data_IF_676667648090
#
_entry.id   IF_676667648090
#
_cell.length_a   1.000
_cell.length_b   1.000
_cell.length_c   1.000
_cell.angle_alpha   90.00
_cell.angle_beta   90.00
_cell.angle_gamma   90.00
#
_symmetry.space_group_name_H-M   'P 1'
#
loop_
_entity.id
_entity.type
_entity.pdbx_description
1 polymer ?
#
# COMPACT_ATOMS: atom_id res chain seq x y z
N UNK A 1 -51.47 38.34 37.24
CA UNK A 1 -51.73 39.69 36.53
C UNK A 1 -51.54 40.71 37.56
N UNK A 2 -50.39 41.71 36.93
CA UNK A 2 -49.65 42.71 37.70
C UNK A 2 -51.46 43.56 38.88
N UNK A 3 -50.97 43.85 40.14
CA UNK A 3 -51.98 44.63 40.39
C UNK A 3 -51.86 46.05 40.26
N UNK A 4 -50.22 46.49 41.37
CA UNK A 4 -49.74 47.51 41.27
C UNK A 4 -49.04 47.56 41.34
N UNK A 5 -47.85 48.75 41.08
CA UNK A 5 -46.50 49.13 41.52
C UNK A 5 -46.29 49.51 43.07
N UNK A 6 -45.59 48.52 43.64
CA UNK A 6 -46.09 49.40 45.27
C UNK A 6 -44.73 50.34 45.26
N UNK A 7 -43.39 50.11 44.88
CA UNK A 7 -42.32 51.26 45.10
C UNK A 7 -41.52 51.16 43.48
N UNK A 8 -41.29 52.45 43.35
CA UNK A 8 -39.64 52.58 42.09
C UNK A 8 -39.19 53.41 42.65
N UNK A 9 -37.61 53.14 42.82
CA UNK A 9 -36.29 54.37 43.22
C UNK A 9 -35.64 54.05 41.79
N UNK A 10 -34.73 55.22 41.98
CA UNK A 10 -34.06 55.37 41.23
C UNK A 10 -34.25 54.99 39.48
N UNK A 11 -35.14 54.70 39.42
CA UNK A 11 -35.33 54.76 37.76
C UNK A 11 -35.99 56.18 37.03
N UNK A 12 -34.91 57.04 36.37
CA UNK A 12 -35.54 57.60 35.38
C UNK A 12 -36.06 59.11 36.16
N UNK A 13 -37.44 59.36 35.89
CA UNK A 13 -37.89 60.54 36.87
C UNK A 13 -38.06 60.23 38.03
N UNK A 14 -38.44 58.90 38.46
CA UNK A 14 -38.43 58.25 40.09
C UNK A 14 -38.08 57.87 40.79
N UNK A 15 -37.84 58.80 41.53
CA UNK A 15 -36.43 58.49 42.52
C UNK A 15 -36.42 57.99 43.69
N UNK A 16 -37.91 58.47 44.33
CA UNK A 16 -38.56 57.76 45.66
C UNK A 16 -39.91 57.47 45.17
N UNK A 17 -40.55 56.71 44.78
CA UNK A 17 -42.07 56.54 44.04
C UNK A 17 -42.48 55.63 45.15
N UNK A 18 -43.93 55.95 45.54
CA UNK A 18 -44.87 54.88 46.52
C UNK A 18 -46.04 54.83 46.13
N UNK A 19 -46.61 53.31 45.62
CA UNK A 19 -47.94 53.74 45.36
C UNK A 19 -48.86 53.89 46.48
N UNK A 20 -49.48 55.17 46.19
CA UNK A 20 -50.70 55.48 47.40
C UNK A 20 -52.02 55.21 47.02
N UNK A 21 -52.73 53.80 47.60
CA UNK A 21 -54.00 53.32 46.89
C UNK A 21 -55.20 55.17 47.47
N UNK A 22 -54.67 56.00 48.21
CA UNK A 22 -56.12 56.45 48.26
C UNK A 22 -56.29 57.81 46.80
N UNK A 23 -54.86 57.55 46.34
CA UNK A 23 -55.12 58.37 45.09
C UNK A 23 -55.10 58.09 43.41
N UNK A 24 -54.18 56.84 43.42
CA UNK A 24 -53.68 55.68 42.49
C UNK A 24 -54.94 54.54 42.44
N UNK A 25 -55.58 54.00 41.62
CA UNK A 25 -56.42 52.78 41.20
C UNK A 25 -55.26 51.81 40.80
N UNK A 26 -55.88 50.91 41.71
CA UNK A 26 -55.06 49.39 41.14
C UNK A 26 -55.25 49.05 39.80
N UNK A 27 -54.20 48.22 38.90
CA UNK A 27 -54.08 48.09 37.46
C UNK A 27 -55.44 47.41 37.35
N UNK A 28 -56.18 47.80 36.24
CA UNK A 28 -57.36 46.94 35.52
C UNK A 28 -56.76 46.26 34.36
N UNK A 29 -57.52 45.79 33.71
CA UNK A 29 -57.35 44.30 32.37
C UNK A 29 -56.92 44.88 31.32
N UNK A 30 -56.95 46.25 31.21
CA UNK A 30 -56.41 47.54 30.42
C UNK A 30 -56.30 48.82 30.69
N UNK A 31 -54.76 49.15 30.77
CA UNK A 31 -54.57 50.33 31.51
C UNK A 31 -54.23 51.64 30.87
N UNK A 32 -54.68 52.62 30.45
CA UNK A 32 -54.17 53.71 29.29
C UNK A 32 -53.38 54.70 30.51
N UNK A 33 -52.08 55.19 30.24
CA UNK A 33 -51.12 55.84 30.92
C UNK A 33 -51.04 56.77 30.18
N UNK A 34 -51.39 58.15 30.27
CA UNK A 34 -51.21 59.42 29.64
C UNK A 34 -50.64 60.28 30.25
N UNK A 35 -50.13 61.39 29.97
CA UNK A 35 -49.63 62.98 30.28
C UNK A 35 -48.71 63.59 29.54
N UNK A 36 -48.05 64.67 30.27
CA UNK A 36 -46.72 65.21 29.78
C UNK A 36 -45.68 64.48 28.98
N UNK A 37 -44.88 65.44 28.18
CA UNK A 37 -43.95 64.98 28.16
C UNK A 37 -42.79 64.91 29.11
N UNK A 38 -42.06 64.39 29.40
CA UNK A 38 -41.19 64.01 30.40
C UNK A 38 -41.88 63.51 31.69
N UNK A 39 -43.39 62.83 31.75
CA UNK A 39 -43.78 62.47 33.10
C UNK A 39 -43.59 61.14 33.40
N UNK A 40 -42.53 60.70 32.86
CA UNK A 40 -42.22 58.80 33.67
C UNK A 40 -42.97 58.02 32.49
N UNK A 41 -43.52 57.96 31.38
CA UNK A 41 -44.70 57.17 30.88
C UNK A 41 -43.57 56.20 30.07
N UNK A 42 -42.66 56.72 29.11
CA UNK A 42 -41.22 55.70 28.78
C UNK A 42 -40.65 54.74 29.60
N UNK A 43 -40.41 55.57 31.06
CA UNK A 43 -39.53 55.12 32.20
C UNK A 43 -40.20 53.67 32.82
N UNK A 44 -41.89 53.90 32.71
CA UNK A 44 -42.51 52.86 33.22
C UNK A 44 -42.68 51.53 32.08
N UNK A 45 -42.62 52.24 31.07
CA UNK A 45 -42.71 50.92 29.87
C UNK A 45 -40.95 49.94 30.20
N UNK A 46 -39.66 50.97 30.24
CA UNK A 46 -38.38 50.00 30.47
C UNK A 46 -38.61 49.37 31.61
N UNK A 47 -39.47 49.90 32.93
CA UNK A 47 -39.71 48.91 34.08
C UNK A 47 -40.25 47.76 33.67
N UNK A 48 -41.10 47.79 32.84
CA UNK A 48 -41.38 46.31 32.39
C UNK A 48 -40.85 45.49 31.58
N UNK A 49 -39.98 46.28 30.46
CA UNK A 49 -38.92 45.45 30.22
C UNK A 49 -37.79 45.06 30.69
N UNK A 50 -37.75 45.12 31.94
CA UNK A 50 -36.55 44.75 33.00
C UNK A 50 -36.83 43.67 33.55
N UNK A 51 -38.30 43.25 33.81
CA UNK A 51 -38.94 41.82 33.71
C UNK A 51 -38.90 41.13 32.70
N UNK A 52 -39.01 41.66 31.83
CA UNK A 52 -39.42 40.80 30.13
C UNK A 52 -38.05 40.26 29.75
N UNK A 53 -36.76 40.90 29.70
CA UNK A 53 -35.65 40.78 29.65
C UNK A 53 -35.19 39.70 31.18
N UNK A 54 -35.22 39.82 32.04
CA UNK A 54 -34.29 39.15 33.00
C UNK A 54 -33.45 39.91 33.73
N UNK A 55 -33.22 41.45 33.01
CA UNK A 55 -31.63 42.39 33.26
C UNK A 55 -31.94 43.15 33.40
N UNK A 56 -31.54 44.32 34.28
CA UNK A 56 -31.73 46.10 34.53
C UNK A 56 -31.82 46.47 33.24
N UNK A 57 -32.09 47.53 33.02
CA UNK A 57 -31.76 48.55 32.47
C UNK A 57 -30.46 48.89 32.19
N UNK A 58 -29.57 49.11 30.90
CA UNK A 58 -28.37 49.79 31.60
C UNK A 58 -28.13 51.23 31.70
N UNK A 59 -29.01 52.03 31.31
CA UNK A 59 -28.85 53.49 31.90
C UNK A 59 -29.30 53.48 33.47
N UNK A 60 -30.01 52.23 33.85
CA UNK A 60 -30.20 52.48 35.28
C UNK A 60 -29.99 51.55 36.21
N UNK A 61 -28.58 51.08 36.33
CA UNK A 61 -28.19 49.81 37.22
C UNK A 61 -28.62 49.80 38.55
N UNK A 62 -28.71 50.92 39.46
CA UNK A 62 -28.97 51.04 40.68
C UNK A 62 -30.76 51.33 40.68
N UNK A 63 -31.76 51.03 39.76
CA UNK A 63 -33.08 50.88 39.83
C UNK A 63 -33.40 49.64 40.60
N UNK A 64 -34.53 50.56 41.71
CA UNK A 64 -34.99 49.26 42.74
C UNK A 64 -36.17 49.16 42.34
N UNK A 65 -36.96 48.28 42.16
CA UNK A 65 -38.62 48.54 41.92
C UNK A 65 -39.62 47.04 42.20
N UNK A 66 -40.71 47.37 42.95
CA UNK A 66 -41.11 46.02 43.59
C UNK A 66 -42.82 45.75 43.16
N UNK A 67 -43.50 44.82 42.10
CA UNK A 67 -44.37 44.80 41.95
C UNK A 67 -45.27 44.08 42.48
N UNK A 68 -47.10 44.26 42.54
CA UNK A 68 -47.38 42.86 43.54
C UNK A 68 -48.26 42.00 42.56
N UNK A 69 -48.72 41.26 42.67
CA UNK A 69 -49.43 40.10 41.90
C UNK A 69 -50.96 40.20 42.47
N UNK A 70 -51.76 40.24 41.53
CA UNK A 70 -53.19 40.12 41.82
C UNK A 70 -53.86 39.01 42.14
N UNK A 71 -53.36 37.70 42.46
CA UNK A 71 -53.85 36.94 42.59
C UNK A 71 -53.32 35.63 44.12
N UNK A 72 -52.18 36.44 44.28
CA UNK A 72 -51.53 36.43 45.38
C UNK A 72 -50.81 37.45 46.16
N UNK A 73 -51.01 38.15 46.94
CA UNK A 73 -50.92 39.46 47.81
C UNK A 73 -49.65 39.10 48.09
N UNK A 74 -48.89 38.25 48.40
CA UNK A 74 -47.69 37.46 49.09
C UNK A 74 -46.80 37.67 48.71
N UNK A 75 -47.02 37.63 47.33
CA UNK A 75 -46.40 37.47 46.49
C UNK A 75 -45.87 38.94 45.20
N UNK A 76 -44.30 39.18 45.51
CA UNK A 76 -43.30 40.61 45.25
C UNK A 76 -42.53 40.01 43.97
N UNK A 77 -42.69 41.05 43.11
CA UNK A 77 -41.88 40.40 42.02
C UNK A 77 -40.61 41.90 42.40
N UNK A 78 -39.67 41.80 42.11
CA UNK A 78 -38.36 42.38 42.56
C UNK A 78 -37.26 43.03 41.70
N UNK A 79 -36.70 43.90 41.86
CA UNK A 79 -35.54 43.78 41.01
C UNK A 79 -34.05 42.69 41.32
N UNK A 80 -34.78 41.71 42.30
CA UNK A 80 -33.64 41.17 42.56
C UNK A 80 -34.24 39.18 42.27
N UNK A 81 -34.93 39.08 41.77
CA UNK A 81 -35.78 38.01 41.04
C UNK A 81 -36.49 38.44 40.39
N UNK A 82 -35.72 38.41 39.15
CA UNK A 82 -37.03 38.42 37.39
C UNK A 82 -37.54 37.56 36.86
N UNK A 83 -36.80 36.16 37.74
CA UNK A 83 -37.45 34.91 36.80
C UNK A 83 -39.00 34.89 37.25
N UNK A 84 -39.72 35.57 38.00
CA UNK A 84 -40.97 34.57 38.51
C UNK A 84 -42.02 35.55 37.74
N UNK A 85 -42.07 36.48 36.53
CA UNK A 85 -42.69 36.95 36.11
C UNK A 85 -43.61 35.96 34.70
N UNK A 86 -44.01 35.26 34.68
CA UNK A 86 -43.76 34.66 33.33
C UNK A 86 -44.81 35.27 32.26
N UNK A 87 -44.59 35.44 31.88
CA UNK A 87 -45.39 36.27 30.52
C UNK A 87 -45.98 37.54 30.49
N UNK A 88 -44.58 38.07 30.41
CA UNK A 88 -44.58 40.15 29.91
C UNK A 88 -43.97 40.17 28.66
N UNK A 89 -44.70 40.90 27.80
CA UNK A 89 -44.09 41.49 26.72
C UNK A 89 -44.09 42.87 26.41
N UNK A 90 -43.37 43.77 26.23
CA UNK A 90 -43.04 44.85 26.03
C UNK A 90 -42.58 45.02 24.60
N UNK A 91 -43.34 46.08 23.71
CA UNK A 91 -42.99 46.76 22.68
C UNK A 91 -43.07 48.01 23.03
N UNK A 92 -41.84 48.62 22.92
CA UNK A 92 -41.53 50.07 22.94
C UNK A 92 -40.65 50.55 22.29
N UNK A 93 -40.08 51.87 22.33
CA UNK A 93 -39.43 52.27 21.13
C UNK A 93 -37.34 51.10 21.18
N UNK A 94 -37.29 51.29 22.67
CA UNK A 94 -35.69 49.97 22.74
C UNK A 94 -36.00 48.82 22.19
N UNK A 95 -37.41 48.56 21.78
CA UNK A 95 -37.65 46.52 21.37
C UNK A 95 -37.75 47.26 19.40
N UNK A 96 -37.92 48.27 19.02
CA UNK A 96 -37.71 48.57 17.75
C UNK A 96 -36.52 48.85 17.48
N UNK A 97 -35.85 49.29 18.18
CA UNK A 97 -34.38 49.54 18.15
C UNK A 97 -33.40 48.59 18.15
N UNK A 98 -33.65 47.81 18.98
CA UNK A 98 -32.84 46.53 19.13
C UNK A 98 -33.70 45.41 17.77
N UNK A 99 -34.53 44.97 17.64
CA UNK A 99 -35.17 43.78 16.65
C UNK A 99 -35.24 44.18 15.27
N UNK A 100 -35.66 45.70 14.85
CA UNK A 100 -35.74 46.45 13.25
C UNK A 100 -34.96 47.32 13.42
N UNK A 101 -34.22 47.14 12.54
CA UNK A 101 -32.65 47.42 11.80
C UNK A 101 -33.45 48.40 10.74
N UNK A 102 -34.33 48.64 10.61
CA UNK A 102 -35.18 49.77 10.08
C UNK A 102 -34.78 51.30 10.74
N UNK A 103 -34.24 51.46 11.80
CA UNK A 103 -33.52 52.75 11.66
C UNK A 103 -32.49 53.26 12.24
N UNK A 104 -31.27 52.33 11.43
CA UNK A 104 -29.74 52.81 11.75
C UNK A 104 -29.92 52.75 10.09
N UNK A 105 -29.64 54.10 9.69
CA UNK A 105 -28.66 54.49 8.68
C UNK A 105 -29.29 54.27 7.03
N UNK A 106 -29.73 55.53 6.30
CA UNK A 106 -29.95 56.35 4.54
C UNK A 106 -31.08 55.89 4.40
N UNK A 107 -31.58 56.86 3.90
CA UNK A 107 -33.04 56.71 2.74
C UNK A 107 -32.83 56.08 1.42
N UNK A 108 -32.21 54.47 1.10
CA UNK A 108 -32.33 53.63 0.19
C UNK A 108 -32.88 52.75 -0.24
N UNK A 109 -34.22 52.48 -0.56
CA UNK A 109 -34.89 51.77 -1.00
C UNK A 109 -35.28 50.52 -0.10
N UNK A 110 -36.54 50.36 -0.16
CA UNK A 110 -37.19 49.17 0.64
C UNK A 110 -36.85 47.97 -0.17
N UNK A 111 -35.52 47.54 0.78
CA UNK A 111 -35.46 45.53 -0.14
C UNK A 111 -36.56 44.83 0.95
N UNK A 112 -36.93 43.78 0.09
CA UNK A 112 -38.11 42.91 0.78
C UNK A 112 -37.73 42.11 2.35
N UNK A 113 -38.96 42.53 2.50
CA UNK A 113 -39.45 41.82 3.96
C UNK A 113 -38.54 40.67 4.47
N UNK A 114 -37.60 40.49 5.21
CA UNK A 114 -36.98 39.20 5.29
C UNK A 114 -37.37 39.26 7.21
N UNK A 115 -38.56 38.44 7.60
CA UNK A 115 -39.02 38.99 8.99
C UNK A 115 -37.61 38.18 9.94
N UNK A 116 -36.33 38.37 9.97
CA UNK A 116 -35.39 37.71 11.09
C UNK A 116 -36.02 38.31 12.75
N UNK A 117 -37.11 37.67 13.14
CA UNK A 117 -37.66 38.15 14.15
C UNK A 117 -36.67 37.07 15.43
N UNK A 118 -35.93 37.81 16.53
CA UNK A 118 -35.04 37.12 17.54
C UNK A 118 -33.70 37.53 16.91
N UNK A 119 -32.98 37.65 18.42
CA UNK A 119 -30.99 37.89 18.47
C UNK A 119 -30.80 37.42 17.64
N UNK A 120 -31.35 35.58 17.96
CA UNK A 120 -30.26 34.79 17.55
C UNK A 120 -30.51 34.15 16.31
N UNK A 121 -31.11 35.09 15.38
CA UNK A 121 -31.40 34.49 13.74
C UNK A 121 -30.12 35.69 13.22
N UNK A 122 -30.14 37.14 13.88
CA UNK A 122 -29.25 38.67 13.72
C UNK A 122 -27.46 37.29 13.77
N UNK A 123 -27.68 37.16 15.04
CA UNK A 123 -26.20 36.42 15.03
C UNK A 123 -26.02 35.40 14.51
N UNK A 124 -26.79 34.31 13.64
CA UNK A 124 -26.38 33.27 13.00
C UNK A 124 -25.97 33.94 11.53
N UNK A 125 -26.27 35.11 11.11
CA UNK A 125 -26.53 35.49 10.00
C UNK A 125 -24.89 36.34 9.87
N UNK A 126 -24.55 37.23 11.02
CA UNK A 126 -22.94 37.50 11.13
C UNK A 126 -22.25 36.26 11.10
N UNK A 127 -22.21 34.92 11.58
CA UNK A 127 -21.69 33.77 11.49
C UNK A 127 -21.77 33.52 9.86
N UNK A 128 -22.86 33.32 9.80
CA UNK A 128 -22.89 32.54 8.18
C UNK A 128 -22.02 33.54 6.90
N UNK A 129 -21.88 35.07 7.26
CA UNK A 129 -21.39 35.76 5.87
C UNK A 129 -19.92 35.77 6.43
N UNK A 130 -19.13 35.62 7.91
CA UNK A 130 -17.71 35.32 7.86
C UNK A 130 -17.44 34.06 7.60
N UNK A 131 -18.20 32.75 7.75
CA UNK A 131 -17.82 31.35 7.25
C UNK A 131 -18.10 31.38 5.92
N UNK A 132 -18.56 32.21 4.93
CA UNK A 132 -18.90 32.27 3.45
C UNK A 132 -17.20 33.27 2.87
N UNK A 133 -16.76 33.87 4.16
CA UNK A 133 -15.29 34.84 3.55
C UNK A 133 -14.38 34.09 3.58
N UNK A 134 -14.27 33.14 4.70
CA UNK A 134 -13.86 32.02 4.98
C UNK A 134 -13.50 31.00 4.23
N UNK A 135 -14.55 30.16 3.33
CA UNK A 135 -14.57 29.55 2.58
C UNK A 135 -14.10 30.27 1.02
N UNK A 136 -14.15 31.41 0.51
CA UNK A 136 -13.72 31.73 -0.37
C UNK A 136 -12.41 32.10 -0.56
N UNK A 137 -11.69 32.36 0.60
CA UNK A 137 -10.13 32.43 1.10
C UNK A 137 -9.62 31.41 0.94
N UNK A 138 -9.87 30.26 1.27
CA UNK A 138 -9.30 28.45 1.16
C UNK A 138 -10.01 28.46 -0.14
N UNK A 139 -10.75 28.35 -1.01
CA UNK A 139 -10.25 27.95 -1.95
C UNK A 139 -9.64 28.74 -3.27
N UNK A 140 -9.66 30.05 -3.07
CA UNK A 140 -8.42 30.48 -3.53
C UNK A 140 -7.14 30.22 -2.98
N UNK A 141 -6.72 30.32 -1.95
CA UNK A 141 -5.50 29.91 -1.51
C UNK A 141 -5.34 28.31 -2.01
N UNK A 142 -6.16 27.10 -2.01
CA UNK A 142 -6.00 25.89 -3.00
C UNK A 142 -5.82 26.23 -4.04
N UNK A 143 -6.52 26.94 -4.67
CA UNK A 143 -6.14 26.81 -6.28
C UNK A 143 -4.83 27.87 -6.66
N UNK A 144 -4.89 28.03 -5.75
CA UNK A 144 -2.91 28.81 -5.58
C UNK A 144 -1.95 27.69 -5.55
N UNK A 145 -2.29 27.01 -4.61
CA UNK A 145 -1.32 25.42 -3.89
C UNK A 145 -1.58 24.33 -5.08
N UNK A 146 -2.55 24.17 -5.87
CA UNK A 146 -2.82 22.84 -6.90
C UNK A 146 -1.86 23.93 -8.54
N UNK A 147 -2.04 25.51 -8.34
CA UNK A 147 -1.41 25.75 -9.42
C UNK A 147 0.12 25.47 -9.38
N UNK A 148 0.96 25.92 -8.46
CA UNK A 148 2.08 25.51 -7.63
C UNK A 148 2.08 24.22 -7.75
N UNK A 149 1.61 23.24 -7.40
CA UNK A 149 1.77 21.83 -7.85
C UNK A 149 2.14 21.21 -9.19
N UNK A 150 1.16 21.83 -9.66
CA UNK A 150 1.11 21.28 -10.82
C UNK A 150 2.41 21.95 -11.89
N UNK A 151 2.75 23.04 -11.54
CA UNK A 151 4.32 23.42 -11.98
C UNK A 151 5.18 23.01 -11.43
N UNK A 152 5.22 22.68 -10.04
CA UNK A 152 6.31 21.86 -9.84
C UNK A 152 6.61 20.25 -10.44
N UNK A 153 5.21 19.69 -10.25
CA UNK A 153 5.39 18.14 -11.61
C UNK A 153 5.89 18.30 -12.87
N UNK A 154 5.16 19.69 -13.38
CA UNK A 154 5.67 19.57 -15.04
C UNK A 154 7.14 19.83 -14.44
N UNK A 155 7.89 20.65 -14.16
CA UNK A 155 9.33 21.12 -13.78
C UNK A 155 9.75 19.93 -13.71
N UNK A 156 9.30 19.45 -12.77
CA UNK A 156 10.00 17.66 -12.01
C UNK A 156 9.83 16.29 -13.37
N UNK A 157 9.50 16.74 -14.28
CA UNK A 157 8.66 16.38 -15.33
C UNK A 157 9.56 16.25 -16.77
N UNK A 158 10.03 17.56 -16.55
CA UNK A 158 10.97 17.86 -17.40
C UNK A 158 12.34 17.59 -17.39
N UNK A 159 12.28 17.83 -15.85
CA UNK A 159 13.92 17.70 -15.62
C UNK A 159 14.45 16.04 -16.00
N UNK A 160 13.71 15.43 -15.31
CA UNK A 160 13.74 13.84 -15.03
C UNK A 160 13.82 13.18 -17.10
N UNK A 161 12.96 14.24 -17.83
CA UNK A 161 12.85 13.88 -19.17
C UNK A 161 14.16 14.09 -19.69
N UNK A 162 14.90 15.45 -19.61
CA UNK A 162 15.78 16.24 -19.87
C UNK A 162 17.63 15.28 -19.44
N UNK A 163 17.62 14.95 -18.27
CA UNK A 163 18.81 14.15 -17.57
C UNK A 163 18.42 12.38 -18.37
N UNK A 164 17.13 12.06 -18.56
CA UNK A 164 17.20 10.56 -19.35
C UNK A 164 17.67 10.80 -20.45
N UNK A 165 17.27 12.27 -21.35
CA UNK A 165 18.22 11.89 -22.75
C UNK A 165 19.54 12.41 -22.50
N UNK A 166 19.68 13.07 -21.15
CA UNK A 166 21.27 12.87 -21.82
C UNK A 166 22.16 12.01 -21.68
N UNK A 167 22.03 11.52 -20.26
CA UNK A 167 22.30 9.99 -20.05
C UNK A 167 22.24 9.10 -21.51
N UNK A 168 20.85 9.39 -22.15
CA UNK A 168 20.45 8.33 -23.52
C UNK A 168 22.00 8.76 -24.65
N UNK A 169 21.87 9.91 -24.31
CA UNK A 169 23.24 10.80 -25.18
C UNK A 169 24.42 10.32 -25.15
N UNK A 170 25.06 10.33 -23.71
CA UNK A 170 26.17 10.28 -23.55
C UNK A 170 26.62 9.09 -23.53
N UNK A 171 26.07 7.73 -23.42
CA UNK A 171 26.01 6.63 -23.45
C UNK A 171 25.82 5.80 -25.05
N UNK A 172 25.26 6.60 -25.61
CA UNK A 172 24.70 6.02 -27.06
C UNK A 172 24.02 4.68 -26.36
N UNK A 173 23.14 4.92 -25.62
CA UNK A 173 21.96 4.02 -25.19
C UNK A 173 21.24 4.17 -26.59
N UNK A 174 20.24 2.94 -26.92
CA UNK A 174 19.41 3.04 -27.88
C UNK A 174 18.22 3.56 -27.23
N UNK A 175 16.90 3.57 -28.09
CA UNK A 175 16.03 4.52 -27.79
C UNK A 175 14.97 3.94 -26.99
N UNK A 176 15.82 2.93 -25.99
CA UNK A 176 15.38 2.14 -24.45
C UNK A 176 15.52 2.61 -23.04
N UNK A 177 15.69 4.15 -23.08
CA UNK A 177 16.02 4.58 -21.97
C UNK A 177 15.35 6.11 -21.26
N UNK A 178 14.52 6.29 -20.99
CA UNK A 178 13.39 7.08 -20.93
C UNK A 178 12.64 7.53 -19.70
N UNK A 179 12.01 8.43 -18.78
CA UNK A 179 11.57 9.18 -17.74
C UNK A 179 11.30 7.75 -16.88
N UNK A 180 10.63 6.99 -17.57
CA UNK A 180 10.13 6.02 -16.12
C UNK A 180 11.34 5.06 -15.94
N UNK A 181 12.15 4.58 -16.25
CA UNK A 181 13.63 4.10 -16.24
C UNK A 181 15.13 4.90 -15.40
N UNK A 182 14.83 5.91 -15.54
CA UNK A 182 15.56 6.91 -15.05
C UNK A 182 14.78 7.11 -13.34
N UNK A 183 13.58 7.56 -13.27
CA UNK A 183 13.01 7.76 -11.96
C UNK A 183 13.56 6.50 -11.41
N UNK A 184 13.36 5.23 -11.76
CA UNK A 184 13.34 3.67 -11.16
C UNK A 184 15.01 3.86 -10.38
N UNK A 185 16.28 4.34 -11.74
CA UNK A 185 17.22 4.64 -11.16
C UNK A 185 17.57 5.51 -9.89
N UNK A 186 17.05 6.49 -10.27
CA UNK A 186 17.11 7.72 -8.99
C UNK A 186 16.66 6.92 -7.46
N UNK A 187 15.24 6.42 -7.39
CA UNK A 187 14.58 5.63 -6.11
C UNK A 187 15.27 4.56 -5.57
N UNK A 188 16.32 3.67 -6.71
CA UNK A 188 17.08 3.06 -5.91
C UNK A 188 18.63 4.11 -5.23
N UNK A 189 19.41 4.31 -5.98
CA UNK A 189 20.18 5.28 -5.50
C UNK A 189 20.06 6.61 -4.67
N UNK A 190 18.89 7.35 -4.74
CA UNK A 190 18.86 8.47 -3.80
C UNK A 190 19.34 8.67 -1.96
N UNK A 191 19.06 7.47 -1.62
CA UNK A 191 19.47 7.19 -0.39
C UNK A 191 21.24 6.67 0.04
N UNK A 192 21.94 6.54 -0.97
CA UNK A 192 23.11 6.44 -1.05
C UNK A 192 24.16 6.48 -1.78
N UNK A 193 23.36 7.76 -2.77
CA UNK A 193 24.18 7.88 -4.38
C UNK A 193 25.95 7.67 -4.24
N UNK A 194 26.30 8.80 -3.20
CA UNK A 194 27.72 8.66 -3.12
C UNK A 194 28.30 7.68 -3.15
N UNK A 195 28.01 6.17 -3.19
CA UNK A 195 28.65 4.91 -3.12
C UNK A 195 28.40 4.79 -4.60
N UNK A 196 27.87 5.00 -5.44
CA UNK A 196 27.47 4.77 -6.68
C UNK A 196 28.46 5.75 -8.00
N UNK A 197 28.74 6.80 -6.72
CA UNK A 197 30.08 7.63 -8.00
C UNK A 197 31.10 6.73 -8.17
N UNK A 198 31.48 6.68 -9.45
CA UNK A 198 32.23 6.08 -9.99
C UNK A 198 33.72 7.09 -10.23
N UNK A 199 34.80 6.53 -10.19
CA UNK A 199 35.77 7.45 -10.26
C UNK A 199 36.09 7.16 -12.35
N UNK A 200 36.55 8.37 -12.69
CA UNK A 200 37.20 8.52 -13.76
C UNK A 200 37.56 7.59 -14.67
N UNK A 201 38.42 6.69 -14.17
CA UNK A 201 39.43 5.58 -14.65
C UNK A 201 38.71 4.37 -14.68
N UNK A 202 37.41 4.02 -13.34
CA UNK A 202 36.53 2.72 -13.72
C UNK A 202 35.77 3.08 -14.79
N UNK A 203 34.97 4.41 -14.71
CA UNK A 203 33.60 4.74 -15.80
C UNK A 203 34.27 4.45 -17.24
N UNK A 204 35.81 5.21 -17.07
CA UNK A 204 36.34 4.75 -18.61
C UNK A 204 36.56 3.75 -19.31
N UNK A 205 36.62 2.79 -18.19
CA UNK A 205 36.94 0.97 -18.26
C UNK A 205 35.95 0.85 -18.74
N UNK A 206 34.58 0.79 -17.92
CA UNK A 206 33.32 0.62 -18.26
C UNK A 206 32.66 1.35 -19.58
N UNK A 207 32.97 2.38 -19.70
CA UNK A 207 32.19 2.97 -21.16
C UNK A 207 32.99 2.24 -22.05
N UNK A 208 34.09 2.09 -22.47
CA UNK A 208 35.32 1.35 -23.27
C UNK A 208 34.26 0.06 -23.72
N UNK A 209 34.07 -1.11 -22.87
CA UNK A 209 33.65 -2.20 -22.84
C UNK A 209 32.06 -2.22 -23.19
N UNK A 210 31.17 -0.97 -22.93
CA UNK A 210 30.04 -0.84 -23.52
C UNK A 210 30.02 -0.73 -24.98
N UNK A 211 31.06 0.15 -25.38
CA UNK A 211 31.16 0.79 -26.13
C UNK A 211 31.35 -0.22 -27.35
N UNK A 212 32.37 -1.30 -27.05
CA UNK A 212 33.19 -2.56 -27.67
C UNK A 212 32.09 -3.28 -28.60
N UNK A 213 31.72 -3.12 -29.72
CA UNK A 213 31.25 -3.89 -31.06
C UNK A 213 32.20 -4.99 -31.07
N UNK A 214 33.41 -5.56 -31.09
CA UNK A 214 33.96 -6.50 -30.59
C UNK A 214 32.90 -7.79 -30.69
N UNK A 215 32.77 -8.01 -32.06
CA UNK A 215 31.63 -9.37 -31.93
C UNK A 215 32.68 -10.64 -31.13
N UNK A 216 31.95 -11.39 -30.31
CA UNK A 216 32.75 -12.08 -29.45
C UNK A 216 33.05 -13.82 -29.81
N UNK A 217 33.97 -14.49 -30.32
CA UNK A 217 33.81 -15.17 -30.85
C UNK A 217 32.66 -15.89 -30.67
N UNK A 218 32.00 -17.11 -31.45
CA UNK A 218 30.61 -17.78 -31.20
C UNK A 218 31.37 -19.31 -30.27
N UNK A 219 30.36 -19.33 -29.44
CA UNK A 219 30.96 -20.19 -28.68
C UNK A 219 30.66 -21.84 -29.47
N UNK A 220 32.08 -22.27 -29.79
CA UNK A 220 32.06 -23.42 -30.77
C UNK A 220 31.77 -25.05 -29.82
N UNK A 221 30.40 -25.03 -29.45
CA UNK A 221 29.55 -26.23 -28.37
C UNK A 221 30.13 -27.36 -29.17
N UNK A 222 31.23 -28.21 -28.71
CA UNK A 222 32.00 -29.29 -28.83
C UNK A 222 30.75 -30.72 -29.63
N UNK A 223 30.52 -31.28 -30.38
CA UNK A 223 29.29 -32.24 -30.71
C UNK A 223 29.04 -33.26 -29.61
N UNK A 224 28.44 -33.56 -28.64
CA UNK A 224 28.26 -34.45 -27.51
C UNK A 224 28.60 -35.65 -28.35
N UNK A 225 29.82 -36.60 -27.68
CA UNK A 225 29.37 -37.93 -27.95
C UNK A 225 28.12 -38.97 -28.25
N UNK A 226 27.89 -38.95 -29.42
CA UNK A 226 27.11 -40.30 -29.91
C UNK A 226 26.58 -41.09 -29.35
N UNK A 227 26.54 -41.47 -28.11
CA UNK A 227 25.85 -42.78 -27.65
C UNK A 227 24.79 -42.93 -28.32
N UNK A 228 24.95 -44.63 -28.13
CA UNK A 228 23.97 -45.68 -28.60
C UNK A 228 22.89 -46.12 -27.98
N UNK A 229 22.49 -44.90 -26.90
CA UNK A 229 21.80 -45.58 -25.31
C UNK A 229 20.58 -46.75 -25.55
N UNK A 230 19.42 -46.53 -26.99
CA UNK A 230 18.72 -47.35 -27.11
C UNK A 230 19.50 -48.57 -27.64
N UNK A 231 20.36 -48.66 -28.70
CA UNK A 231 21.12 -49.78 -28.64
C UNK A 231 21.85 -50.55 -27.75
N UNK A 232 22.39 -50.15 -26.82
CA UNK A 232 22.93 -50.18 -25.51
C UNK A 232 22.02 -51.26 -24.42
N UNK A 233 20.60 -50.12 -24.48
CA UNK A 233 19.55 -51.06 -23.76
C UNK A 233 18.74 -51.72 -23.96
N UNK A 234 18.85 -52.34 -25.64
CA UNK A 234 18.42 -53.57 -26.61
C UNK A 234 19.08 -54.60 -26.11
N UNK A 235 20.42 -54.64 -27.05
CA UNK A 235 21.62 -55.24 -26.29
C UNK A 235 21.63 -55.82 -25.08
N UNK A 236 21.59 -55.30 -23.93
CA UNK A 236 21.87 -55.70 -22.52
C UNK A 236 20.42 -56.47 -22.20
N UNK A 237 19.09 -56.10 -22.69
CA UNK A 237 17.59 -57.01 -22.52
C UNK A 237 18.44 -57.93 -23.51
N UNK A 238 18.68 -58.22 -24.59
CA UNK A 238 18.47 -59.94 -25.13
C UNK A 238 19.96 -60.55 -24.45
N UNK A 239 20.67 -60.17 -24.41
CA UNK A 239 21.50 -60.85 -23.36
C UNK A 239 21.54 -61.40 -22.15
N UNK A 240 20.67 -60.44 -21.47
CA UNK A 240 19.97 -61.20 -20.10
C UNK A 240 19.08 -61.82 -19.90
N UNK A 241 18.06 -61.70 -20.82
CA UNK A 241 16.90 -63.03 -21.24
C UNK A 241 17.12 -64.10 -22.15
N UNK A 242 18.53 -64.33 -22.50
CA UNK A 242 19.35 -65.29 -22.97
C UNK A 242 19.16 -66.64 -22.45
N UNK A 243 18.40 -67.53 -22.14
CA UNK A 243 18.49 -68.77 -21.70
C UNK A 243 19.92 -69.46 -22.20
N UNK A 244 20.12 -69.99 -21.87
CA UNK A 244 21.07 -71.17 -21.78
C UNK A 244 20.61 -72.78 -21.58
N UNK A 245 20.47 -73.57 -22.18
CA UNK A 245 20.17 -74.67 -22.19
C UNK A 245 21.84 -75.70 -22.34
N UNK A 246 22.10 -76.11 -21.20
CA UNK A 246 23.25 -76.91 -21.27
C UNK A 246 22.66 -78.18 -21.45
N UNK A 247 23.51 -79.41 -22.43
CA UNK A 247 22.62 -80.38 -22.47
C UNK A 247 23.01 -81.09 -21.11
N UNK A 248 24.33 -81.30 -20.31
CA UNK A 248 24.40 -82.14 -19.06
C UNK A 248 25.14 -81.08 -18.50
N UNK A 249 25.23 -80.57 -16.87
CA UNK A 249 25.24 -79.55 -16.18
C UNK A 249 26.34 -80.73 -14.86
N UNK A 250 27.51 -80.49 -15.01
CA UNK A 250 28.48 -80.64 -13.95
C UNK A 250 28.33 -79.87 -12.56
N UNK A 251 27.48 -80.23 -11.64
CA UNK A 251 27.29 -79.73 -10.08
C UNK A 251 28.35 -79.67 -9.70
N UNK A 252 29.59 -79.50 -9.44
CA UNK A 252 30.84 -79.11 -9.39
C UNK A 252 31.16 -78.34 -9.62
N UNK A 253 31.43 -77.70 -10.82
CA UNK A 253 31.34 -76.74 -11.80
C UNK A 253 30.46 -75.60 -11.21
N UNK A 254 29.17 -75.86 -11.49
CA UNK A 254 28.03 -75.40 -11.31
C UNK A 254 28.03 -74.20 -9.79
N UNK A 255 28.49 -75.06 -8.62
CA UNK A 255 28.07 -74.60 -7.44
C UNK A 255 29.77 -73.76 -7.02
N UNK A 256 30.98 -74.19 -7.74
CA UNK A 256 32.21 -73.10 -7.65
C UNK A 256 32.49 -72.37 -8.91
N UNK A 257 32.09 -71.18 -8.82
CA UNK A 257 32.96 -70.12 -10.13
C UNK A 257 34.12 -70.58 -10.32
N UNK A 258 35.34 -69.95 -9.64
CA UNK A 258 36.36 -70.58 -9.47
C UNK A 258 36.73 -71.49 -10.22
N UNK A 259 36.41 -73.09 -9.65
CA UNK A 259 36.63 -73.86 -10.35
C UNK A 259 36.18 -74.30 -11.79
N UNK A 260 34.66 -73.94 -12.09
CA UNK A 260 34.28 -73.19 -13.50
C UNK A 260 35.33 -72.78 -14.38
N UNK A 261 35.55 -71.48 -14.09
CA UNK A 261 36.59 -70.57 -14.92
C UNK A 261 37.78 -71.21 -15.08
N UNK A 262 38.48 -72.23 -13.64
CA UNK A 262 39.80 -72.78 -13.85
C UNK A 262 39.29 -73.95 -14.81
N UNK A 263 38.56 -75.11 -15.19
CA UNK A 263 38.10 -75.72 -15.96
C UNK A 263 38.11 -75.53 -17.16
N UNK A 264 37.57 -74.56 -17.16
CA UNK A 264 37.05 -73.98 -18.81
C UNK A 264 38.55 -73.08 -19.65
N UNK A 265 39.33 -72.51 -18.78
CA UNK A 265 40.40 -72.23 -19.13
C UNK A 265 41.52 -73.05 -19.99
N UNK A 266 41.34 -74.12 -18.74
CA UNK A 266 41.90 -75.38 -19.04
C UNK A 266 42.11 -75.97 -20.17
N UNK A 267 40.74 -76.30 -20.14
CA UNK A 267 40.03 -76.88 -21.43
C UNK A 267 40.85 -76.20 -22.87
N UNK A 268 40.91 -75.19 -22.94
CA UNK A 268 41.07 -74.20 -23.85
C UNK A 268 42.93 -74.95 -24.37
N UNK A 269 43.79 -75.12 -23.20
CA UNK A 269 45.15 -75.37 -23.18
C UNK A 269 45.50 -76.80 -23.22
N UNK A 270 44.32 -77.77 -23.20
CA UNK A 270 44.75 -79.53 -23.26
C UNK A 270 43.57 -80.28 -24.67
N UNK A 271 43.34 -79.18 -25.57
CA UNK A 271 42.69 -79.49 -26.69
C UNK A 271 43.46 -80.43 -27.64
N UNK A 272 44.89 -80.06 -27.37
CA UNK A 272 45.95 -81.32 -28.46
C UNK A 272 46.77 -81.62 -27.53
N UNK A 273 46.15 -82.13 -26.21
CA UNK A 273 47.35 -83.29 -25.44
C UNK A 273 46.48 -84.10 -24.65
N UNK A 274 47.61 -85.65 -24.54
CA UNK A 274 46.75 -86.91 -24.18
C UNK A 274 46.66 -86.85 -23.00
N UNK A 275 47.85 -85.94 -21.70
CA UNK A 275 47.99 -85.90 -20.54
C UNK A 275 48.21 -84.70 -19.85
N UNK A 276 47.68 -84.68 -18.88
CA UNK A 276 47.08 -83.44 -18.16
C UNK A 276 48.75 -83.00 -17.61
N UNK A 277 48.27 -81.30 -18.28
CA UNK A 277 49.63 -80.60 -17.66
C UNK A 277 49.49 -79.99 -16.54
N UNK A 278 48.88 -80.65 -15.25
CA UNK A 278 48.82 -80.54 -13.67
C UNK A 278 49.36 -81.68 -13.21
N UNK A 279 48.69 -83.00 -13.00
CA UNK A 279 49.52 -84.08 -12.25
C UNK A 279 50.12 -84.92 -13.82
N UNK A 280 50.48 -84.85 -14.77
CA UNK A 280 51.01 -85.52 -15.79
C UNK A 280 50.27 -87.08 -16.15
N UNK A 281 49.27 -87.32 -15.51
CA UNK A 281 48.51 -88.67 -15.97
C UNK A 281 47.95 -88.40 -17.21
N UNK A 282 47.33 -89.61 -17.72
CA UNK A 282 46.48 -89.89 -19.05
C UNK A 282 45.26 -88.87 -18.89
N UNK A 283 44.79 -88.61 -19.87
CA UNK A 283 42.98 -87.60 -19.81
C UNK A 283 42.47 -88.75 -20.50
N UNK A 284 41.17 -89.17 -19.48
CA UNK A 284 40.20 -89.76 -20.00
C UNK A 284 39.96 -89.78 -21.20
N UNK A 285 39.27 -90.44 -22.21
CA UNK A 285 38.93 -90.19 -23.66
C UNK A 285 37.26 -89.58 -23.73
N UNK A 286 36.27 -89.57 -22.56
CA UNK A 286 35.30 -89.12 -22.24
C UNK A 286 35.30 -87.65 -22.03
N UNK A 287 36.29 -87.25 -21.43
CA UNK A 287 36.60 -86.36 -20.54
C UNK A 287 36.12 -84.84 -20.87
N UNK A 288 37.15 -84.42 -22.44
CA UNK A 288 36.38 -83.50 -23.46
C UNK A 288 35.03 -83.17 -23.63
N UNK A 289 34.20 -84.63 -24.11
CA UNK A 289 32.89 -84.66 -24.27
C UNK A 289 31.61 -84.43 -23.12
N UNK A 290 32.24 -84.58 -22.14
CA UNK A 290 31.63 -83.89 -20.83
C UNK A 290 31.81 -82.36 -20.43
N UNK A 291 32.98 -82.42 -21.03
CA UNK A 291 32.94 -80.61 -20.62
C UNK A 291 32.47 -79.81 -21.74
N UNK A 292 32.54 -80.48 -22.74
CA UNK A 292 31.50 -80.22 -24.21
C UNK A 292 30.27 -79.80 -24.13
N UNK A 293 29.95 -80.71 -23.05
CA UNK A 293 28.24 -80.76 -22.84
C UNK A 293 27.91 -79.77 -22.01
N UNK A 294 28.95 -79.46 -20.73
CA UNK A 294 28.46 -78.04 -19.73
C UNK A 294 28.63 -77.05 -20.35
N UNK A 295 30.12 -77.07 -20.89
CA UNK A 295 30.34 -75.50 -21.27
C UNK A 295 30.35 -75.26 -22.80
N UNK A 296 28.82 -75.22 -23.14
CA UNK A 296 28.04 -74.91 -24.55
C UNK A 296 28.59 -73.87 -25.52
N UNK A 297 28.65 -74.18 -26.73
CA UNK A 297 28.83 -73.29 -27.43
C UNK A 297 27.93 -71.92 -27.22
N UNK A 298 26.83 -72.24 -26.76
CA UNK A 298 25.66 -70.97 -26.72
C UNK A 298 26.57 -70.24 -25.17
N UNK A 299 26.57 -71.15 -24.27
CA UNK A 299 27.61 -70.35 -23.02
C UNK A 299 28.65 -69.53 -23.24
N UNK A 300 29.61 -70.08 -23.76
CA UNK A 300 30.90 -69.68 -24.73
C UNK A 300 30.45 -68.00 -25.19
N UNK A 301 29.50 -68.05 -26.48
CA UNK A 301 28.67 -67.35 -27.08
C UNK A 301 28.20 -65.93 -26.12
N UNK A 302 27.21 -66.20 -25.08
CA UNK A 302 27.26 -65.52 -23.59
C UNK A 302 28.04 -64.94 -23.41
N UNK A 303 29.27 -65.70 -22.67
CA UNK A 303 30.50 -64.96 -21.89
C UNK A 303 30.85 -63.79 -23.01
N UNK A 304 31.21 -64.23 -24.23
CA UNK A 304 31.51 -63.22 -25.02
C UNK A 304 31.01 -62.37 -25.27
N UNK A 305 29.98 -62.00 -25.55
CA UNK A 305 28.76 -61.33 -25.45
C UNK A 305 28.70 -59.97 -24.41
N UNK A 306 28.67 -60.55 -22.91
CA UNK A 306 28.79 -60.42 -22.23
C UNK A 306 29.89 -59.37 -22.11
N UNK A 307 30.66 -60.03 -22.35
CA UNK A 307 32.54 -58.92 -22.12
C UNK A 307 32.25 -57.59 -23.26
N UNK A 308 31.92 -57.95 -24.75
CA UNK A 308 31.71 -57.11 -25.67
C UNK A 308 31.35 -55.78 -25.07
N UNK A 309 29.67 -56.29 -24.35
CA UNK A 309 28.55 -55.54 -24.03
C UNK A 309 29.69 -54.54 -22.69
N UNK A 310 29.99 -54.70 -21.98
CA UNK A 310 30.89 -54.33 -20.83
C UNK A 310 31.78 -52.98 -21.26
N UNK A 311 32.82 -53.83 -22.37
CA UNK A 311 33.78 -52.41 -22.66
C UNK A 311 33.26 -51.49 -23.57
N UNK A 312 31.90 -51.75 -24.47
CA UNK A 312 31.35 -50.64 -24.73
C UNK A 312 30.59 -49.63 -23.65
N UNK A 313 29.83 -50.04 -22.79
CA UNK A 313 29.94 -49.29 -21.60
C UNK A 313 30.89 -48.45 -21.01
N UNK A 314 32.29 -49.03 -20.65
CA UNK A 314 33.29 -48.44 -19.96
C UNK A 314 34.00 -47.37 -21.26
N UNK A 315 33.61 -47.86 -22.61
CA UNK A 315 33.94 -46.53 -23.56
C UNK A 315 33.17 -45.55 -23.58
N UNK A 316 31.69 -45.73 -23.44
CA UNK A 316 30.61 -44.57 -23.47
C UNK A 316 30.91 -43.70 -22.55
N UNK A 317 31.13 -44.38 -21.19
CA UNK A 317 31.40 -43.85 -19.88
C UNK A 317 32.52 -42.47 -20.04
N UNK A 318 34.18 -43.63 -20.45
CA UNK A 318 35.29 -42.50 -20.68
C UNK A 318 34.86 -41.64 -21.94
N UNK A 319 34.31 -41.65 -22.69
CA UNK A 319 34.10 -40.13 -23.42
C UNK A 319 33.20 -39.51 -23.44
N UNK A 320 32.24 -39.14 -22.15
CA UNK A 320 31.45 -38.73 -21.23
C UNK A 320 32.19 -37.93 -20.29
N UNK A 321 33.23 -38.52 -19.54
CA UNK A 321 34.27 -37.85 -18.57
C UNK A 321 34.81 -36.83 -19.37
N UNK A 322 35.70 -37.56 -20.34
CA UNK A 322 36.56 -36.58 -21.49
C UNK A 322 35.91 -35.51 -21.71
N UNK A 323 34.36 -35.21 -21.92
CA UNK A 323 34.25 -34.18 -22.59
C UNK A 323 34.03 -32.88 -21.61
N UNK A 324 34.85 -32.03 -22.16
CA UNK A 324 35.24 -30.51 -21.50
C UNK A 324 33.98 -29.58 -22.17
N UNK A 325 33.12 -28.89 -20.86
CA UNK A 325 32.73 -28.22 -21.73
C UNK A 325 33.02 -27.35 -21.76
N UNK A 326 33.01 -25.89 -22.43
CA UNK A 326 33.46 -24.65 -22.59
C UNK A 326 33.35 -23.86 -21.03
N UNK A 327 34.67 -23.61 -20.32
CA UNK A 327 34.73 -22.77 -19.23
C UNK A 327 33.27 -21.74 -19.53
N UNK A 328 32.61 -21.34 -18.27
CA UNK A 328 32.72 -20.07 -18.19
C UNK A 328 33.47 -19.08 -18.11
N UNK A 329 33.19 -18.28 -19.17
CA UNK A 329 34.41 -17.58 -19.43
C UNK A 329 33.94 -16.03 -17.67
N UNK A 330 35.33 -16.14 -17.57
CA UNK A 330 35.47 -15.60 -16.29
C UNK A 330 35.44 -13.94 -16.47
N UNK A 331 33.99 -14.18 -15.22
CA UNK A 331 33.44 -12.65 -15.50
C UNK A 331 33.44 -11.67 -16.45
N UNK A 332 32.56 -11.90 -17.50
CA UNK A 332 32.46 -10.75 -19.08
C UNK A 332 31.14 -10.97 -19.44
N UNK A 333 30.06 -10.33 -18.75
CA UNK A 333 28.70 -10.18 -19.12
C UNK A 333 27.70 -11.41 -20.17
N UNK A 334 26.96 -11.71 -20.00
CA UNK A 334 26.34 -12.69 -21.05
C UNK A 334 25.24 -11.54 -20.76
N UNK A 335 25.02 -10.71 -22.18
CA UNK A 335 23.77 -10.26 -22.51
C UNK A 335 22.66 -10.90 -23.07
N UNK A 336 21.34 -11.64 -22.49
CA UNK A 336 20.68 -12.57 -23.08
C UNK A 336 19.64 -11.76 -23.90
N UNK A 337 19.88 -11.37 -25.01
CA UNK A 337 19.04 -10.51 -25.94
C UNK A 337 19.62 -11.12 -27.72
N UNK A 338 19.09 -12.42 -27.74
CA UNK A 338 18.73 -11.87 -29.30
C UNK A 338 17.94 -13.60 -29.71
N UNK A 339 16.52 -13.53 -29.38
CA UNK A 339 15.68 -14.13 -29.97
C UNK A 339 14.54 -13.34 -29.88
N UNK A 340 14.63 -12.97 -30.93
CA UNK A 340 13.09 -12.86 -31.68
C UNK A 340 13.35 -13.54 -33.53
#
# INVERSE_FOLDING_TARGET
MIKRINKIKNLGVFQDFKWDTNTIPDFSKHNLFYGWNYSGKTTISRLFRCFELGEKHADYPNAEFELEDDQNPSKKYNDKDFSTLPNLRVFNTDFILKNLKWYSQDDEGIEPIFFSIGKDNIELQEKLDKLKVDQTALIDAKSKLDEKKSELENTLGNDLTNEARDITKTLSLGRNYEKPQFKQDVDLIKDGFTKHILSDDVYGKHLTTYKSTEQKDDIILSALPALGFPDLQNKTKEIIKRKITAQKIIEELKNNENLNKWVNEGRGLHKSKNKCSFCGNDLPSDLFQKLDQHFSSEYEQLEKDLQSLLANVENDRTAINSFVLPVKGTAGVFSPHSVK
#
